data_IF_190176885053
#
_entry.id   IF_190176885053
#
_cell.length_a   1.000
_cell.length_b   1.000
_cell.length_c   1.000
_cell.angle_alpha   90.00
_cell.angle_beta   90.00
_cell.angle_gamma   90.00
#
_symmetry.space_group_name_H-M   'P 1'
#
loop_
_entity.id
_entity.type
_entity.pdbx_description
1 polymer ?
#
# COMPACT_ATOMS: atom_id res chain seq x y z
N UNK A 1 -10.81 34.56 -0.99
CA UNK A 1 -9.61 33.85 -1.65
C UNK A 1 -9.14 32.93 -0.76
N UNK A 2 -9.13 32.10 -0.75
CA UNK A 2 -8.02 31.04 0.87
C UNK A 2 -6.87 30.88 -0.32
N UNK A 3 -6.29 31.09 -0.06
CA UNK A 3 -4.55 30.33 -0.84
C UNK A 3 -4.07 29.13 0.14
N UNK A 4 -4.41 28.43 -0.34
CA UNK A 4 -4.19 26.75 0.74
C UNK A 4 -2.44 26.86 0.43
N UNK A 5 -1.75 27.12 1.34
CA UNK A 5 -0.24 27.10 1.32
C UNK A 5 0.33 25.67 0.95
N UNK A 6 0.79 25.97 -0.57
CA UNK A 6 1.81 24.52 -0.85
C UNK A 6 3.21 24.73 0.23
N UNK A 7 3.22 23.94 1.71
CA UNK A 7 4.28 23.56 2.11
C UNK A 7 4.99 22.84 1.55
N UNK A 8 6.12 23.07 -0.02
CA UNK A 8 6.86 22.04 -0.13
C UNK A 8 6.83 20.38 0.18
N UNK A 9 5.88 20.19 -0.90
CA UNK A 9 5.98 18.44 -1.17
C UNK A 9 7.03 18.07 -2.23
N UNK A 10 7.98 18.65 -2.73
CA UNK A 10 9.29 18.52 -3.50
C UNK A 10 10.13 17.64 -2.76
N UNK A 11 10.14 16.68 -3.04
CA UNK A 11 11.17 15.59 -2.71
C UNK A 11 12.82 16.52 -2.37
N UNK A 12 13.77 16.36 -1.52
CA UNK A 12 14.87 16.77 -0.65
C UNK A 12 15.64 15.53 -0.65
N UNK A 13 17.04 15.04 -0.95
CA UNK A 13 17.65 14.30 -0.58
C UNK A 13 17.97 13.98 0.54
N UNK A 14 17.73 13.08 1.20
CA UNK A 14 18.27 12.63 2.60
C UNK A 14 19.64 11.31 2.94
N UNK A 15 20.52 11.82 3.57
CA UNK A 15 20.98 10.02 3.88
C UNK A 15 20.35 9.44 4.24
N UNK A 16 20.68 8.27 3.72
CA UNK A 16 19.68 6.85 4.15
C UNK A 16 18.94 6.62 3.40
N UNK A 17 18.40 7.30 2.61
CA UNK A 17 16.89 7.70 2.01
C UNK A 17 16.38 6.31 0.82
N UNK A 18 16.07 5.65 1.27
CA UNK A 18 15.41 4.78 0.15
C UNK A 18 14.58 5.37 -0.97
N UNK A 19 14.83 6.31 -1.24
CA UNK A 19 14.62 7.13 -2.64
C UNK A 19 15.72 6.75 -3.66
N UNK A 20 17.02 6.62 -2.81
CA UNK A 20 17.94 6.53 -3.29
C UNK A 20 18.87 5.58 -4.17
N UNK A 21 18.23 4.61 -3.06
CA UNK A 21 18.59 3.10 -3.44
C UNK A 21 17.53 2.62 -4.15
N UNK A 22 16.58 3.45 -4.71
CA UNK A 22 15.00 2.90 -5.94
C UNK A 22 15.91 3.63 -6.95
N UNK A 23 16.99 5.15 -7.11
CA UNK A 23 17.12 5.23 -8.28
C UNK A 23 18.52 5.01 -8.91
N UNK A 24 19.50 3.43 -7.91
CA UNK A 24 20.26 3.27 -8.35
C UNK A 24 19.82 2.06 -8.83
N UNK A 25 18.55 1.17 -8.21
CA UNK A 25 17.74 0.15 -8.56
C UNK A 25 17.73 0.44 -9.96
N UNK A 26 16.81 1.40 -10.36
CA UNK A 26 16.17 1.61 -11.49
C UNK A 26 17.45 2.14 -12.63
N UNK A 27 17.74 2.58 -12.42
CA UNK A 27 19.09 3.19 -13.66
C UNK A 27 19.43 2.29 -13.94
N UNK A 28 19.67 0.68 -13.02
CA UNK A 28 20.71 -0.32 -13.71
C UNK A 28 19.42 -0.87 -14.35
N UNK A 29 18.77 -0.95 -13.79
CA UNK A 29 17.59 -2.08 -14.51
C UNK A 29 17.43 -1.49 -16.45
N UNK A 30 17.15 0.32 -16.20
CA UNK A 30 17.33 1.10 -17.73
C UNK A 30 18.79 0.63 -18.23
N UNK A 31 19.88 0.32 -17.87
CA UNK A 31 20.83 0.37 -18.48
C UNK A 31 21.08 -1.23 -18.75
N UNK A 32 20.21 -2.21 -18.01
CA UNK A 32 20.06 -3.68 -18.90
C UNK A 32 19.51 -3.67 -19.68
N UNK A 33 17.90 -2.81 -19.87
CA UNK A 33 16.91 -2.99 -20.28
C UNK A 33 16.72 -1.64 -20.53
N UNK A 34 17.26 -1.09 -22.31
CA UNK A 34 17.30 0.31 -22.55
C UNK A 34 15.65 0.92 -23.22
N UNK A 35 15.10 -0.27 -23.19
CA UNK A 35 13.27 -0.57 -24.02
C UNK A 35 12.72 0.29 -23.14
N UNK A 36 12.93 0.39 -21.62
CA UNK A 36 11.93 0.80 -20.89
C UNK A 36 11.66 2.08 -20.49
N UNK A 37 10.63 2.55 -20.72
CA UNK A 37 10.15 3.99 -20.83
C UNK A 37 9.33 4.56 -19.41
N UNK A 38 8.83 3.84 -18.69
CA UNK A 38 8.26 4.24 -17.44
C UNK A 38 8.29 2.96 -16.34
N UNK A 39 7.75 3.69 -15.04
CA UNK A 39 7.68 2.52 -13.95
C UNK A 39 6.09 2.56 -13.33
N UNK A 40 5.34 1.81 -13.13
CA UNK A 40 4.15 1.75 -12.73
C UNK A 40 4.58 1.95 -11.28
N UNK A 41 4.09 2.26 -10.04
CA UNK A 41 4.03 2.19 -8.90
C UNK A 41 2.38 1.47 -8.43
N UNK A 42 2.13 1.24 -7.12
CA UNK A 42 0.75 0.78 -6.20
C UNK A 42 0.54 1.84 -5.62
N UNK A 43 1.33 3.29 -5.53
CA UNK A 43 0.41 3.86 -4.33
C UNK A 43 -1.14 4.61 -4.88
N UNK A 44 -1.81 4.51 -3.63
CA UNK A 44 -3.31 4.33 -3.99
C UNK A 44 -3.69 5.73 -3.31
N UNK A 45 -3.36 6.69 -2.06
CA UNK A 45 -3.60 7.59 -1.14
C UNK A 45 -2.23 8.50 -0.96
N UNK A 46 -1.62 8.42 -0.76
CA UNK A 46 -0.23 8.53 -0.26
C UNK A 46 1.05 9.39 -1.33
N UNK A 47 1.05 10.92 -1.48
CA UNK A 47 1.25 11.56 -2.07
C UNK A 47 2.74 11.54 -1.50
N UNK A 48 3.28 11.13 -0.60
CA UNK A 48 4.88 11.16 -0.12
C UNK A 48 4.90 9.72 -1.32
N UNK A 49 4.56 8.92 -0.96
CA UNK A 49 5.19 7.52 -2.12
C UNK A 49 5.18 8.11 -3.33
N UNK A 50 3.96 8.67 -3.99
CA UNK A 50 4.25 8.68 -5.81
C UNK A 50 4.68 10.05 -5.83
N UNK A 51 5.20 11.09 -5.09
CA UNK A 51 5.97 12.01 -5.36
C UNK A 51 7.70 11.27 -5.33
N UNK A 52 7.83 10.59 -4.23
CA UNK A 52 9.24 9.83 -4.44
C UNK A 52 9.49 8.78 -5.75
N UNK A 53 8.52 8.47 -5.97
CA UNK A 53 8.79 7.38 -7.43
C UNK A 53 8.45 8.48 -8.37
N UNK A 54 7.95 9.56 -8.54
CA UNK A 54 7.93 10.56 -9.90
C UNK A 54 9.57 11.15 -9.60
N UNK A 55 9.74 11.74 -8.64
CA UNK A 55 11.46 11.73 -8.33
C UNK A 55 12.26 11.36 -9.50
N UNK A 56 12.41 10.06 -8.43
CA UNK A 56 13.32 8.85 -9.62
C UNK A 56 13.31 9.72 -11.00
N UNK A 57 11.43 8.95 -11.65
CA UNK A 57 11.57 8.58 -13.00
C UNK A 57 12.16 10.01 -13.97
N UNK A 58 11.69 11.31 -12.82
CA UNK A 58 12.03 12.15 -13.85
C UNK A 58 13.79 12.06 -14.30
N UNK A 59 14.45 11.98 -13.09
CA UNK A 59 16.02 12.14 -12.48
C UNK A 59 16.28 11.18 -14.06
N UNK A 60 15.84 9.53 -14.25
CA UNK A 60 16.00 8.95 -15.42
C UNK A 60 15.42 9.19 -16.75
N UNK A 61 14.61 10.14 -16.61
CA UNK A 61 14.25 10.54 -18.10
C UNK A 61 12.69 9.03 -17.84
N UNK A 62 12.14 8.47 -17.16
CA UNK A 62 11.25 7.61 -17.32
C UNK A 62 9.44 8.13 -16.65
N UNK A 63 8.79 7.93 -17.34
CA UNK A 63 7.42 7.71 -17.11
C UNK A 63 6.66 7.51 -15.87
N UNK A 64 6.74 8.42 -14.81
CA UNK A 64 6.15 7.25 -13.48
C UNK A 64 4.20 7.27 -13.74
N UNK A 65 3.93 6.16 -13.61
CA UNK A 65 2.66 5.56 -13.59
C UNK A 65 2.23 5.11 -12.11
N UNK A 66 0.85 5.73 -11.71
CA UNK A 66 0.45 5.98 -10.69
C UNK A 66 -1.06 6.09 -10.68
N UNK A 67 -1.45 4.39 -11.51
CA UNK A 67 -3.04 4.11 -11.87
C UNK A 67 -3.91 4.20 -10.85
N UNK A 68 -3.40 4.13 -9.82
CA UNK A 68 -4.21 3.86 -8.56
C UNK A 68 -4.34 5.11 -7.51
N UNK A 69 -3.65 6.05 -7.69
CA UNK A 69 -3.62 7.21 -6.85
C UNK A 69 -5.09 8.30 -7.65
N UNK A 70 -5.59 8.62 -5.80
CA UNK A 70 -6.51 9.16 -5.42
C UNK A 70 -8.13 8.86 -6.00
N UNK A 71 -7.61 7.33 -6.67
CA UNK A 71 -9.12 6.46 -6.52
C UNK A 71 -9.66 6.20 -5.04
N UNK A 72 -10.97 5.91 -5.64
CA UNK A 72 -11.98 5.62 -4.37
C UNK A 72 -11.70 3.77 -4.03
N UNK A 73 -10.97 4.48 -2.40
CA UNK A 73 -10.49 2.69 -1.87
C UNK A 73 -11.32 1.94 -1.39
N UNK A 74 -12.76 2.24 -1.41
CA UNK A 74 -14.01 0.80 -1.57
C UNK A 74 -14.30 0.26 -2.62
N UNK A 75 -14.40 1.11 -3.46
CA UNK A 75 -14.49 0.86 -5.06
C UNK A 75 -13.13 0.07 -5.69
N UNK A 76 -11.95 0.40 -5.10
CA UNK A 76 -10.53 -0.28 -5.64
C UNK A 76 -10.82 -1.72 -5.41
N UNK A 77 -10.94 -1.82 -3.63
CA UNK A 77 -10.77 -2.99 -2.62
C UNK A 77 -12.07 -4.22 -3.44
N UNK A 78 -13.21 -3.97 -3.93
CA UNK A 78 -13.97 -4.21 -4.43
C UNK A 78 -13.73 -4.90 -5.74
N UNK A 79 -12.91 -4.18 -6.61
CA UNK A 79 -12.59 -4.03 -8.03
C UNK A 79 -11.68 -5.88 -8.10
N UNK A 80 -10.96 -5.19 -6.97
CA UNK A 80 -8.97 -6.32 -6.58
C UNK A 80 -9.69 -7.42 -6.16
N UNK A 81 -11.28 -7.48 -5.75
CA UNK A 81 -11.58 -8.55 -5.13
C UNK A 81 -12.55 -9.45 -6.23
N UNK A 82 -13.18 -8.53 -6.79
CA UNK A 82 -13.70 -8.90 -8.09
C UNK A 82 -13.05 -9.44 -9.62
N UNK A 83 -12.00 -8.86 -9.59
CA UNK A 83 -11.04 -9.39 -10.20
C UNK A 83 -10.02 -10.66 -10.31
N UNK A 84 -10.02 -11.23 -9.47
CA UNK A 84 -9.59 -12.65 -8.51
C UNK A 84 -8.39 -12.01 -8.05
N UNK A 85 -8.16 -11.42 -7.40
CA UNK A 85 -7.01 -11.25 -7.00
C UNK A 85 -7.18 -11.83 -5.42
N UNK A 86 -6.53 -12.64 -4.87
CA UNK A 86 -6.24 -13.46 -3.48
C UNK A 86 -5.49 -12.95 -2.97
N UNK A 87 -5.47 -12.48 -1.67
CA UNK A 87 -4.53 -11.92 -0.87
C UNK A 87 -4.99 -11.91 0.48
N UNK A 88 -4.22 -12.60 2.04
CA UNK A 88 -4.40 -12.59 2.83
C UNK A 88 -3.58 -11.30 3.50
N UNK A 89 -4.58 -10.91 4.68
CA UNK A 89 -3.95 -10.25 5.96
C UNK A 89 -2.69 -11.09 6.66
N UNK A 90 -1.46 -10.52 6.55
CA UNK A 90 -0.27 -10.81 7.24
C UNK A 90 0.42 -9.81 8.04
N UNK A 91 -0.34 -8.98 8.09
CA UNK A 91 0.10 -8.09 9.56
C UNK A 91 -1.45 -7.74 10.14
N UNK A 92 -1.56 -7.24 10.92
CA UNK A 92 -2.81 -6.07 11.19
C UNK A 92 -2.30 -5.58 12.75
N UNK A 93 -2.50 -4.55 12.07
CA UNK A 93 -1.80 -3.07 12.79
C UNK A 93 -3.10 -2.93 14.38
N UNK A 94 -2.22 -3.78 15.53
CA UNK A 94 -2.92 -3.89 16.97
C UNK A 94 -3.11 -2.53 17.35
N UNK A 95 -4.69 -2.45 17.66
CA UNK A 95 -4.65 -0.97 18.80
C UNK A 95 -4.98 -1.38 19.83
N UNK A 96 -4.26 -1.53 20.81
CA UNK A 96 -5.09 -1.49 21.92
C UNK A 96 -5.10 0.10 22.59
N UNK A 97 -6.43 -0.06 23.03
CA UNK A 97 -6.81 1.35 23.48
C UNK A 97 -6.23 2.42 24.18
N UNK A 98 -5.43 3.23 23.88
CA UNK A 98 -4.66 4.11 24.45
C UNK A 98 -5.69 5.54 23.84
N UNK A 99 -6.65 5.87 24.21
CA UNK A 99 -7.04 7.75 24.33
C UNK A 99 -6.04 8.32 25.11
N UNK A 100 -5.24 8.56 23.86
CA UNK A 100 -4.33 9.76 24.04
C UNK A 100 -4.58 10.82 23.11
N UNK A 101 -4.89 11.65 22.73
CA UNK A 101 -5.31 12.24 21.60
C UNK A 101 -3.92 12.99 20.93
N UNK A 102 -4.00 12.60 19.74
CA UNK A 102 -3.26 13.09 18.64
C UNK A 102 -2.59 12.55 17.54
N UNK A 103 -2.80 12.47 16.70
CA UNK A 103 -2.52 11.96 15.62
C UNK A 103 -1.80 10.51 14.79
N UNK A 104 -2.10 9.57 14.87
CA UNK A 104 -1.89 8.11 15.01
C UNK A 104 -2.83 7.26 14.67
N UNK A 105 -3.64 6.91 14.08
CA UNK A 105 -4.67 5.96 13.43
C UNK A 105 -4.12 4.86 13.24
N UNK A 106 -3.45 4.20 14.38
CA UNK A 106 -3.29 2.43 14.28
C UNK A 106 -4.80 2.03 13.98
N UNK A 107 -5.36 1.00 13.17
CA UNK A 107 -6.69 0.44 13.11
C UNK A 107 -7.43 0.29 14.42
N UNK A 108 -8.31 1.06 14.55
CA UNK A 108 -9.37 0.50 15.58
C UNK A 108 -10.42 -0.77 15.23
N UNK A 109 -10.48 -1.94 15.88
CA UNK A 109 -10.90 -2.85 15.59
C UNK A 109 -10.71 -4.30 14.39
N UNK A 110 -9.11 -3.70 14.00
CA UNK A 110 -8.82 -5.45 13.71
C UNK A 110 -7.78 -6.01 14.72
N UNK A 111 -8.27 -7.24 14.77
CA UNK A 111 -8.11 -8.35 15.54
C UNK A 111 -7.15 -9.28 15.05
N UNK A 112 -5.81 -9.59 15.39
CA UNK A 112 -5.09 -10.58 14.75
C UNK A 112 -5.64 -12.06 14.75
N UNK A 113 -6.12 -12.49 16.37
CA UNK A 113 -6.36 -13.42 16.18
C UNK A 113 -7.40 -14.00 15.93
N UNK A 114 -8.35 -12.79 15.13
CA UNK A 114 -9.74 -13.37 14.18
C UNK A 114 -9.23 -12.74 12.97
N UNK A 115 -8.37 -11.78 12.54
CA UNK A 115 -8.04 -11.36 10.89
C UNK A 115 -6.75 -12.18 10.50
N UNK A 116 -5.43 -12.36 10.99
CA UNK A 116 -4.74 -12.33 10.75
C UNK A 116 -4.66 -13.73 9.69
N UNK A 117 -4.30 -13.87 8.33
CA UNK A 117 -4.42 -15.32 7.59
C UNK A 117 -5.75 -15.12 7.23
N UNK A 118 -6.43 -14.46 6.69
CA UNK A 118 -7.88 -14.06 6.43
C UNK A 118 -7.96 -13.52 5.38
N UNK A 119 -8.57 -13.96 4.06
CA UNK A 119 -8.23 -13.64 2.82
C UNK A 119 -9.12 -12.31 3.45
N UNK A 120 -8.47 -10.98 2.24
CA UNK A 120 -9.07 -9.38 1.91
C UNK A 120 -10.79 -9.56 1.65
N UNK A 121 -11.26 -10.78 0.93
CA UNK A 121 -12.47 -11.30 0.69
C UNK A 121 -13.42 -10.82 1.78
N UNK A 122 -13.10 -11.94 2.33
CA UNK A 122 -13.74 -12.36 3.43
C UNK A 122 -13.76 -11.09 4.55
N UNK A 123 -12.37 -10.32 5.12
CA UNK A 123 -12.69 -9.06 5.12
C UNK A 123 -13.33 -7.76 5.25
N UNK A 124 -13.64 -7.54 3.73
CA UNK A 124 -13.83 -6.65 3.57
C UNK A 124 -15.48 -6.14 4.16
N UNK A 125 -16.34 -6.77 3.95
CA UNK A 125 -18.03 -6.11 5.19
C UNK A 125 -17.23 -5.60 6.34
N UNK A 126 -16.35 -6.27 6.82
CA UNK A 126 -16.07 -5.36 8.23
C UNK A 126 -15.16 -4.77 8.20
N UNK A 127 -14.10 -4.52 6.96
CA UNK A 127 -13.24 -3.03 6.97
C UNK A 127 -13.99 -2.08 6.67
N UNK A 128 -15.02 -2.14 5.82
CA UNK A 128 -15.98 -1.07 5.09
C UNK A 128 -16.80 -0.36 7.08
N UNK A 129 -17.33 -1.49 7.56
CA UNK A 129 -17.72 -1.25 8.77
C UNK A 129 -17.00 -0.90 9.81
N UNK A 130 -15.80 -1.30 9.51
CA UNK A 130 -14.48 -0.16 10.75
C UNK A 130 -14.44 1.39 9.97
N UNK A 131 -14.59 1.73 8.72
CA UNK A 131 -14.15 2.70 7.89
C UNK A 131 -15.51 3.57 8.67
N UNK A 132 -16.72 3.37 8.61
CA UNK A 132 -17.86 3.86 8.94
C UNK A 132 -17.57 4.51 10.52
N UNK A 133 -17.29 3.88 11.29
CA UNK A 133 -17.20 3.62 13.11
C UNK A 133 -15.98 4.38 13.34
N UNK A 134 -14.74 3.99 12.65
CA UNK A 134 -13.57 4.85 12.59
C UNK A 134 -12.65 5.48 12.18
N UNK A 135 -13.34 5.63 10.82
CA UNK A 135 -12.64 5.96 9.27
C UNK A 135 -10.92 5.43 9.14
N UNK A 136 -11.10 3.94 9.60
CA UNK A 136 -10.10 3.60 9.16
C UNK A 136 -9.90 3.82 7.48
N UNK A 137 -8.24 3.18 6.88
CA UNK A 137 -8.67 2.77 5.43
C UNK A 137 -8.92 1.39 5.34
N UNK A 138 -9.68 1.01 4.12
CA UNK A 138 -10.09 -0.12 3.44
C UNK A 138 -9.06 -0.31 2.63
N UNK A 139 -8.24 0.07 2.52
CA UNK A 139 -7.14 -0.67 1.66
C UNK A 139 -5.98 -0.46 2.07
N UNK A 140 -5.89 -0.11 3.20
CA UNK A 140 -4.55 -0.54 4.58
C UNK A 140 -3.93 0.76 4.92
N UNK A 141 -4.16 1.93 3.79
CA UNK A 141 -3.27 3.31 3.44
C UNK A 141 -3.26 3.57 4.89
N UNK A 142 -2.20 3.57 5.64
CA UNK A 142 -1.96 4.02 7.15
C UNK A 142 -0.99 2.81 7.99
N UNK A 143 -0.66 1.60 7.40
CA UNK A 143 -0.47 0.81 7.74
C UNK A 143 -1.45 0.06 8.78
N UNK A 144 -2.70 0.27 8.60
CA UNK A 144 -3.79 -0.83 8.95
C UNK A 144 -3.78 -1.91 9.44
N UNK A 145 -3.62 -2.87 8.45
CA UNK A 145 -2.66 -3.84 8.33
C UNK A 145 -1.96 -4.06 6.64
N UNK A 146 -1.42 -5.28 6.54
CA UNK A 146 -0.55 -5.09 5.57
C UNK A 146 -1.18 -6.59 4.96
N UNK A 147 -1.16 -7.08 3.33
CA UNK A 147 -1.47 -8.41 2.77
C UNK A 147 -0.32 -9.07 1.88
N UNK A 148 -0.35 -10.31 1.87
CA UNK A 148 0.16 -10.66 0.79
C UNK A 148 -0.80 -11.74 -0.29
N UNK A 149 -0.21 -11.40 -1.50
CA UNK A 149 -1.32 -11.76 -2.50
C UNK A 149 -0.90 -13.14 -3.10
N UNK A 150 -1.65 -14.32 -2.60
CA UNK A 150 -1.51 -15.70 -3.28
C UNK A 150 -1.67 -16.08 -4.40
N UNK A 151 -2.65 -15.56 -4.95
CA UNK A 151 -3.06 -15.69 -6.60
C UNK A 151 -3.76 -14.54 -6.76
N UNK A 152 -3.52 -14.24 -8.65
CA UNK A 152 -4.15 -13.47 -9.59
C UNK A 152 -4.48 -13.96 -10.73
N UNK A 153 -5.76 -13.32 -11.50
CA UNK A 153 -5.36 -14.04 -12.98
C UNK A 153 -4.08 -14.11 -14.04
N UNK A 154 -3.22 -13.18 -13.30
CA UNK A 154 -1.63 -12.97 -14.23
C UNK A 154 -1.01 -13.64 -13.32
N UNK A 155 -1.01 -14.61 -12.29
CA UNK A 155 -0.33 -15.29 -12.16
C UNK A 155 0.00 -16.66 -12.98
N UNK A 156 0.84 -16.90 -13.13
CA UNK A 156 1.80 -18.52 -14.08
C UNK A 156 1.37 -19.40 -12.76
N UNK A 157 1.77 -19.63 -12.29
CA UNK A 157 1.60 -19.98 -11.05
C UNK A 157 1.45 -19.79 -9.69
N UNK A 158 0.28 -20.03 -9.18
CA UNK A 158 -0.13 -19.54 -7.26
C UNK A 158 1.18 -19.79 -6.15
N UNK A 159 1.53 -18.86 -5.75
CA UNK A 159 2.34 -18.96 -4.48
C UNK A 159 1.57 -20.39 -3.12
N UNK A 160 2.48 -21.28 -3.41
CA UNK A 160 2.32 -22.83 -2.69
C UNK A 160 1.31 -22.38 -1.21
N UNK A 161 -0.01 -23.05 -0.94
CA UNK A 161 -0.32 -22.75 0.28
C UNK A 161 0.16 -22.43 1.31
N UNK A 162 0.41 -21.30 1.89
CA UNK A 162 1.06 -21.12 3.11
C UNK A 162 0.33 -22.01 4.41
N UNK A 163 1.21 -22.93 4.69
CA UNK A 163 0.40 -23.90 5.90
C UNK A 163 0.32 -22.21 7.48
N UNK A 164 -0.53 -22.38 7.77
CA UNK A 164 -0.86 -21.45 9.05
C UNK A 164 0.97 -21.42 10.15
N UNK A 165 1.47 -20.65 9.77
CA UNK A 165 2.29 -20.42 10.73
C UNK A 165 2.29 -20.91 12.22
N UNK A 166 2.55 -21.75 12.75
CA UNK A 166 2.10 -21.89 14.19
C UNK A 166 3.15 -21.30 15.11
N UNK A 167 2.13 -19.87 15.57
CA UNK A 167 3.03 -18.91 16.42
C UNK A 167 2.82 -19.53 17.91
N UNK A 168 4.37 -20.79 17.83
CA UNK A 168 3.99 -21.42 19.22
C UNK A 168 4.54 -19.35 20.16
N UNK A 169 3.63 -19.26 21.24
CA UNK A 169 4.13 -17.97 21.95
C UNK A 169 5.11 -18.24 23.25
#
# INVERSE_FOLDING_TARGET
>A
MFVLMHHDLSYSMTPGDEVEDMFILLKEVKRQIPSVTAVSSGAIASDYQRLRVESVCSRLGLVSLAYLWKQDQSFLLQEMIRNGIIAIAVKVGICEVFLFEISHVAAIGLNPSKHLGKEIAYLEPHLHKLKELYGINVCGEGGEYETLTLDCPLFKASVPSFSPFRWSA
#
